data_IF_040801829557
#
_entry.id   IF_040801829557
#
_cell.length_a   1.000
_cell.length_b   1.000
_cell.length_c   1.000
_cell.angle_alpha   90.00
_cell.angle_beta   90.00
_cell.angle_gamma   90.00
#
_symmetry.space_group_name_H-M   'P 1'
#
loop_
_entity.id
_entity.type
_entity.pdbx_description
1 polymer ?
#
# COMPACT_ATOMS: atom_id res chain seq x y z
N UNK A 1 28.56 -22.65 5.70
CA UNK A 1 27.15 -22.26 5.61
C UNK A 1 26.55 -21.54 7.17
N UNK A 2 26.02 -19.75 6.29
CA UNK A 2 25.48 -18.96 7.08
C UNK A 2 24.42 -19.28 7.68
N UNK A 3 24.67 -19.50 8.88
CA UNK A 3 23.67 -20.10 10.14
C UNK A 3 23.08 -18.16 10.84
N UNK A 4 22.37 -17.55 9.54
CA UNK A 4 22.17 -16.10 10.20
C UNK A 4 20.81 -16.09 10.17
N UNK A 5 20.42 -17.33 10.06
CA UNK A 5 18.27 -17.06 10.17
C UNK A 5 18.01 -17.97 11.48
N UNK A 6 18.53 -18.25 12.35
CA UNK A 6 17.97 -18.77 13.11
C UNK A 6 17.49 -18.11 14.37
N UNK A 7 17.81 -16.71 14.25
CA UNK A 7 17.06 -16.00 15.67
C UNK A 7 15.83 -15.01 15.59
N UNK A 8 15.28 -15.69 13.92
CA UNK A 8 14.29 -15.12 13.55
C UNK A 8 12.66 -16.39 13.91
N UNK A 9 13.72 -17.67 13.98
CA UNK A 9 12.65 -18.79 14.02
C UNK A 9 11.96 -19.07 15.43
N UNK A 10 13.18 -17.85 16.63
CA UNK A 10 12.72 -18.74 18.07
C UNK A 10 12.03 -17.63 18.40
N UNK A 11 11.60 -16.65 17.86
CA UNK A 11 11.03 -15.49 18.27
C UNK A 11 9.36 -15.32 17.61
N UNK A 12 8.64 -14.99 18.64
CA UNK A 12 7.25 -15.11 18.23
C UNK A 12 6.97 -14.40 17.03
N UNK A 13 6.41 -14.53 15.89
CA UNK A 13 6.03 -13.11 14.97
C UNK A 13 5.58 -11.90 15.55
N UNK A 14 6.07 -10.85 14.47
CA UNK A 14 5.67 -9.29 15.08
C UNK A 14 4.59 -8.85 15.23
N UNK A 15 3.52 -9.86 14.77
CA UNK A 15 2.19 -9.55 15.42
C UNK A 15 1.72 -9.65 16.80
N UNK A 16 2.65 -10.88 17.65
CA UNK A 16 2.69 -10.68 18.91
C UNK A 16 2.34 -9.50 20.11
N UNK A 17 3.97 -8.71 19.36
CA UNK A 17 4.48 -7.61 20.75
C UNK A 17 3.40 -6.18 19.74
N UNK A 18 2.54 -5.78 21.48
CA UNK A 18 2.38 -4.18 21.81
C UNK A 18 3.06 -3.61 21.73
N UNK A 19 2.99 -1.98 21.02
CA UNK A 19 3.59 -0.90 20.92
C UNK A 19 3.45 -0.42 22.58
N UNK A 20 4.14 0.16 23.47
CA UNK A 20 3.97 1.22 24.57
C UNK A 20 2.51 1.99 24.36
N UNK A 21 2.16 2.69 23.40
CA UNK A 21 1.71 3.67 23.40
C UNK A 21 0.36 2.81 22.45
N UNK A 22 0.15 1.73 21.87
CA UNK A 22 -1.04 1.14 21.81
C UNK A 22 -1.80 0.71 23.22
N UNK A 23 -0.79 0.29 24.06
CA UNK A 23 -1.10 0.26 25.28
C UNK A 23 -1.92 1.43 26.11
N UNK A 24 -0.95 2.46 26.01
CA UNK A 24 -1.75 4.00 26.31
C UNK A 24 -3.05 4.37 25.72
N UNK A 25 -2.77 4.44 24.37
CA UNK A 25 -4.16 4.23 23.47
C UNK A 25 -5.63 3.69 23.95
N UNK A 26 -4.87 2.00 24.06
CA UNK A 26 -6.43 1.00 24.36
C UNK A 26 -7.20 1.36 25.73
N UNK A 27 -5.95 1.75 26.40
CA UNK A 27 -6.31 2.20 28.45
C UNK A 27 -7.05 3.85 28.03
N UNK A 28 -6.83 4.45 27.33
CA UNK A 28 -7.40 6.45 27.56
C UNK A 28 -8.43 6.23 26.29
N UNK A 29 -8.72 5.45 25.38
CA UNK A 29 -9.76 5.36 23.98
C UNK A 29 -10.96 5.74 25.08
N UNK A 30 -11.07 4.80 25.96
CA UNK A 30 -12.51 5.18 26.58
C UNK A 30 -12.95 6.18 27.71
N UNK A 31 -12.00 6.76 27.56
CA UNK A 31 -12.06 8.14 28.28
C UNK A 31 -12.12 9.28 27.41
N UNK A 32 -11.84 9.05 26.22
CA UNK A 32 -12.13 10.09 25.22
C UNK A 32 -13.63 10.37 24.75
N UNK A 33 -14.02 11.23 24.29
CA UNK A 33 -15.25 11.75 23.49
C UNK A 33 -15.38 11.05 22.32
N UNK A 34 -16.49 10.06 21.84
CA UNK A 34 -16.38 9.19 20.59
C UNK A 34 -16.48 10.00 19.64
N UNK A 35 -16.29 10.77 19.33
CA UNK A 35 -16.04 11.73 18.16
C UNK A 35 -15.67 11.41 16.73
N UNK A 36 -14.83 11.36 15.54
CA UNK A 36 -14.34 11.11 14.35
C UNK A 36 -13.04 10.58 15.21
N UNK A 37 -12.88 8.82 14.66
CA UNK A 37 -11.32 8.70 14.78
C UNK A 37 -10.02 8.77 14.49
N UNK A 38 -10.39 9.71 13.74
CA UNK A 38 -8.95 10.76 13.20
C UNK A 38 -9.05 11.68 14.39
N UNK A 39 -9.28 12.37 14.98
CA UNK A 39 -9.63 13.40 16.07
C UNK A 39 -9.06 13.31 17.38
N UNK A 40 -9.75 11.61 17.65
CA UNK A 40 -9.52 11.21 19.15
C UNK A 40 -8.21 10.60 18.74
N UNK A 41 -7.48 9.98 17.39
CA UNK A 41 -5.73 9.29 17.43
C UNK A 41 -4.82 10.63 17.48
N UNK A 42 -5.64 11.50 16.88
CA UNK A 42 -4.62 13.02 17.43
C UNK A 42 -4.32 13.56 18.34
N UNK A 43 -5.62 13.17 19.28
CA UNK A 43 -5.49 13.74 20.83
C UNK A 43 -4.79 13.12 21.73
N UNK A 44 -4.82 11.63 21.35
CA UNK A 44 -4.26 10.91 22.25
C UNK A 44 -2.10 10.84 21.83
N UNK A 45 -2.60 10.93 20.61
CA UNK A 45 -0.72 11.28 20.48
C UNK A 45 -0.38 12.34 20.95
N UNK A 46 -0.65 13.58 20.97
CA UNK A 46 -0.79 14.56 21.28
C UNK A 46 -0.29 14.22 23.24
N UNK A 47 -1.30 13.47 23.78
CA UNK A 47 -1.44 13.51 25.39
C UNK A 47 -0.11 12.55 25.66
N UNK A 48 0.25 11.80 24.66
CA UNK A 48 1.28 10.40 24.62
C UNK A 48 2.70 11.38 24.30
N UNK A 49 2.68 12.57 23.58
CA UNK A 49 3.79 13.07 23.93
C UNK A 49 3.94 13.94 24.63
N UNK A 50 2.93 14.43 25.72
CA UNK A 50 3.23 15.51 26.93
C UNK A 50 3.61 14.75 28.26
N UNK A 51 3.54 13.18 28.23
CA UNK A 51 3.75 12.31 29.50
C UNK A 51 5.21 12.45 29.84
N UNK A 52 5.61 12.75 30.60
CA UNK A 52 7.28 12.32 30.97
C UNK A 52 7.29 11.04 31.07
N UNK A 53 8.75 10.97 31.46
CA UNK A 53 9.63 9.63 30.70
C UNK A 53 9.49 8.62 32.25
N UNK A 54 8.69 8.81 33.22
CA UNK A 54 8.17 8.21 34.16
C UNK A 54 7.08 7.73 34.15
N UNK A 55 5.93 8.55 33.28
CA UNK A 55 4.48 8.56 33.01
C UNK A 55 4.84 7.25 31.93
N UNK A 56 5.70 7.35 31.21
CA UNK A 56 5.79 6.14 30.08
C UNK A 56 6.50 5.35 30.23
N UNK A 57 7.47 5.34 31.12
CA UNK A 57 7.91 3.91 31.71
C UNK A 57 6.55 2.90 32.32
N UNK A 58 5.46 3.35 32.64
CA UNK A 58 4.68 2.33 33.03
C UNK A 58 4.02 1.34 31.69
N UNK A 59 3.95 1.93 31.02
CA UNK A 59 3.89 1.87 29.37
C UNK A 59 4.75 0.99 28.64
N UNK A 60 5.99 1.22 29.02
CA UNK A 60 7.05 0.48 28.39
C UNK A 60 7.15 -0.90 28.85
N UNK A 61 7.44 -0.72 30.44
CA UNK A 61 6.93 -1.89 31.58
C UNK A 61 6.12 -3.11 31.07
N UNK A 62 4.90 -2.79 31.07
CA UNK A 62 3.48 -3.27 30.27
C UNK A 62 3.91 -3.77 29.00
N UNK A 63 4.42 -3.35 28.14
CA UNK A 63 4.76 -3.72 26.79
C UNK A 63 5.91 -4.78 26.92
N UNK A 64 6.83 -4.55 27.80
CA UNK A 64 8.09 -5.58 27.86
C UNK A 64 7.38 -7.03 28.68
N UNK A 65 6.56 -6.98 29.36
CA UNK A 65 5.87 -7.95 30.10
C UNK A 65 5.23 -8.78 29.56
N UNK A 66 4.56 -7.84 28.77
CA UNK A 66 3.19 -8.76 27.10
C UNK A 66 4.17 -9.44 26.29
N UNK A 67 5.28 -8.69 26.03
CA UNK A 67 6.37 -9.83 25.43
C UNK A 67 7.14 -11.11 25.28
N UNK A 68 7.42 -10.91 27.12
CA UNK A 68 7.77 -11.53 27.63
C UNK A 68 6.99 -12.75 27.74
N UNK A 69 5.43 -13.17 28.33
CA UNK A 69 4.92 -13.40 28.22
C UNK A 69 4.15 -14.19 27.07
N UNK A 70 4.11 -13.65 26.27
CA UNK A 70 4.15 -13.71 24.43
C UNK A 70 5.25 -15.00 24.45
N UNK A 71 6.46 -14.18 24.21
CA UNK A 71 7.75 -15.51 24.30
C UNK A 71 7.49 -16.24 24.98
N UNK A 72 7.04 -16.50 26.28
CA UNK A 72 6.84 -18.47 27.35
C UNK A 72 6.21 -19.09 26.72
N UNK A 73 4.78 -17.90 26.06
CA UNK A 73 3.75 -18.74 25.36
C UNK A 73 4.20 -19.73 24.48
N UNK A 74 4.67 -18.87 23.63
CA UNK A 74 4.93 -19.35 22.40
C UNK A 74 5.98 -20.68 22.24
N UNK A 75 6.95 -20.50 23.17
CA UNK A 75 8.22 -21.27 23.24
C UNK A 75 7.38 -22.81 23.99
N UNK A 76 6.28 -22.27 24.89
CA UNK A 76 5.11 -23.45 25.08
C UNK A 76 4.52 -25.05 24.04
N UNK A 77 4.30 -23.71 22.87
CA UNK A 77 3.92 -24.40 21.47
C UNK A 77 4.41 -25.67 21.36
N UNK A 78 4.24 -27.03 20.65
CA UNK A 78 4.69 -27.70 19.83
C UNK A 78 4.94 -27.18 18.48
N UNK A 79 6.48 -27.75 18.01
CA UNK A 79 6.86 -27.15 17.10
C UNK A 79 6.04 -27.24 16.23
N UNK A 80 5.73 -28.20 15.52
CA UNK A 80 4.32 -27.88 14.26
C UNK A 80 3.88 -26.73 14.23
N UNK A 81 3.21 -26.30 15.51
CA UNK A 81 2.62 -25.02 15.85
C UNK A 81 3.12 -23.76 15.76
N UNK A 82 4.70 -23.85 15.94
CA UNK A 82 5.25 -22.63 16.02
C UNK A 82 5.94 -22.66 14.18
N UNK A 83 5.88 -23.64 13.45
CA UNK A 83 6.21 -23.43 12.20
C UNK A 83 5.05 -23.06 11.71
N UNK A 84 3.57 -23.42 11.99
CA UNK A 84 2.52 -23.41 11.03
C UNK A 84 2.24 -21.22 11.62
N UNK A 85 2.65 -20.91 12.64
CA UNK A 85 2.16 -19.73 12.87
C UNK A 85 3.60 -18.37 12.10
N UNK A 86 4.97 -19.08 12.39
CA UNK A 86 5.91 -18.52 11.18
C UNK A 86 5.19 -18.64 9.78
N UNK A 87 5.00 -19.22 9.22
CA UNK A 87 4.85 -19.52 7.85
C UNK A 87 3.51 -18.32 7.53
N UNK A 88 2.40 -18.98 8.98
CA UNK A 88 1.33 -17.35 8.31
C UNK A 88 1.57 -16.39 8.45
N UNK A 89 2.52 -15.79 9.32
CA UNK A 89 3.19 -14.68 9.02
C UNK A 89 3.97 -14.45 8.31
N UNK A 90 4.72 -15.29 7.86
CA UNK A 90 5.76 -14.67 6.30
C UNK A 90 4.62 -14.65 5.29
N UNK A 91 3.27 -15.34 5.16
CA UNK A 91 2.25 -15.32 3.92
C UNK A 91 2.04 -14.11 4.11
N UNK A 92 1.02 -13.48 5.15
CA UNK A 92 0.48 -12.16 5.56
C UNK A 92 1.71 -11.03 5.07
N UNK A 93 3.00 -10.98 5.35
CA UNK A 93 3.77 -10.06 5.00
C UNK A 93 4.38 -9.81 3.48
N UNK A 94 4.19 -11.45 2.87
CA UNK A 94 4.16 -11.35 1.54
C UNK A 94 2.78 -10.72 0.64
N UNK A 95 1.89 -11.49 1.44
CA UNK A 95 0.17 -9.99 0.86
C UNK A 95 0.53 -8.80 1.28
N UNK A 96 0.78 -8.60 2.25
CA UNK A 96 1.41 -7.30 2.85
C UNK A 96 1.87 -6.16 1.43
N UNK A 97 3.35 -7.10 1.51
CA UNK A 97 4.17 -6.41 0.18
C UNK A 97 3.41 -6.09 -1.03
N UNK A 98 3.06 -7.36 -1.44
CA UNK A 98 1.95 -7.18 -2.42
C UNK A 98 1.09 -6.17 -2.99
N UNK A 99 0.32 -6.26 -1.74
CA UNK A 99 -0.80 -5.50 -1.85
C UNK A 99 -0.43 -3.72 -2.03
N UNK A 100 0.66 -3.78 -1.59
CA UNK A 100 1.46 -2.82 -0.91
C UNK A 100 2.02 -1.75 -2.40
N UNK A 101 3.01 -2.34 -3.25
CA UNK A 101 3.19 -2.70 -4.45
C UNK A 101 2.14 -2.50 -5.34
N UNK A 102 0.95 -3.08 -5.30
CA UNK A 102 -0.20 -2.68 -6.05
C UNK A 102 -0.79 -1.26 -6.00
N UNK A 103 -0.75 -0.85 -4.64
CA UNK A 103 -1.52 0.59 -4.51
C UNK A 103 -0.55 1.57 -4.72
N UNK A 104 0.98 1.07 -4.64
CA UNK A 104 2.23 1.95 -5.30
C UNK A 104 2.01 2.35 -6.71
N UNK A 105 1.99 0.81 -7.48
CA UNK A 105 1.64 0.98 -8.77
C UNK A 105 0.26 1.72 -9.08
N UNK A 106 -0.82 1.93 -8.82
CA UNK A 106 -2.03 2.37 -9.28
C UNK A 106 -1.90 3.89 -8.85
N UNK A 107 -1.34 4.12 -8.06
CA UNK A 107 -1.12 5.74 -7.68
C UNK A 107 -0.23 6.21 -8.63
N UNK A 108 0.73 5.68 -8.82
CA UNK A 108 1.95 5.54 -10.30
C UNK A 108 1.12 5.82 -11.53
N UNK A 109 0.37 4.98 -11.86
CA UNK A 109 -0.81 4.94 -13.00
C UNK A 109 -1.40 6.57 -13.11
N UNK A 110 -1.83 6.76 -11.80
CA UNK A 110 -2.94 7.79 -11.83
C UNK A 110 -2.48 9.17 -11.59
N UNK A 111 -1.16 9.17 -10.92
CA UNK A 111 -0.10 10.27 -11.23
C UNK A 111 0.37 10.68 -12.53
N UNK A 112 0.45 9.85 -12.88
CA UNK A 112 0.87 9.85 -14.81
C UNK A 112 0.22 9.74 -15.75
N UNK A 113 -0.93 9.98 -15.62
CA UNK A 113 -2.07 9.90 -16.62
C UNK A 113 -2.18 8.62 -17.15
N UNK A 114 -1.64 7.40 -16.80
CA UNK A 114 -1.78 6.14 -17.86
C UNK A 114 -3.25 6.03 -18.46
N UNK A 115 -3.04 5.81 -19.74
CA UNK A 115 -4.30 5.92 -20.58
C UNK A 115 -5.19 4.34 -20.18
N UNK A 116 -6.38 4.23 -20.15
CA UNK A 116 -6.89 3.03 -19.38
C UNK A 116 -7.32 2.25 -20.52
N UNK A 117 -7.42 1.20 -20.74
CA UNK A 117 -7.38 0.31 -21.66
C UNK A 117 -9.11 0.07 -22.21
N UNK A 118 -9.05 0.39 -23.40
CA UNK A 118 -10.63 0.40 -24.19
C UNK A 118 -11.38 -0.80 -23.72
N UNK A 119 -12.71 -0.22 -24.08
CA UNK A 119 -13.62 -1.44 -24.04
C UNK A 119 -13.52 -2.86 -24.99
N UNK A 120 -13.69 -3.85 -24.61
CA UNK A 120 -13.64 -4.93 -26.01
C UNK A 120 -15.52 -4.88 -26.32
N UNK A 121 -15.04 -5.37 -28.03
CA UNK A 121 -16.37 -5.34 -28.47
C UNK A 121 -17.71 -5.59 -27.47
N UNK A 122 -17.76 -6.84 -26.65
CA UNK A 122 -19.04 -7.11 -26.00
C UNK A 122 -19.18 -6.09 -24.93
N UNK A 123 -18.12 -4.79 -24.76
CA UNK A 123 -18.30 -4.96 -23.46
C UNK A 123 -18.62 -2.91 -23.94
N UNK A 124 -18.48 -2.43 -25.26
CA UNK A 124 -18.93 -1.91 -25.52
C UNK A 124 -20.63 -2.39 -26.28
N UNK A 125 -20.74 -3.11 -26.59
CA UNK A 125 -22.47 -3.61 -26.62
C UNK A 125 -23.34 -3.62 -25.51
N UNK A 126 -22.52 -4.07 -24.17
CA UNK A 126 -23.16 -3.69 -23.06
C UNK A 126 -23.16 -2.55 -22.38
N UNK A 127 -22.30 -1.74 -22.78
CA UNK A 127 -22.48 -0.34 -22.32
C UNK A 127 -23.62 0.44 -22.97
N UNK A 128 -23.99 0.19 -24.50
CA UNK A 128 -25.26 0.76 -25.04
C UNK A 128 -25.98 0.31 -24.30
N UNK A 129 -26.27 -1.16 -24.13
CA UNK A 129 -27.72 -1.83 -23.69
C UNK A 129 -27.92 -1.55 -21.80
N UNK A 130 -26.93 -0.93 -21.14
CA UNK A 130 -27.04 0.29 -19.94
C UNK A 130 -27.25 0.60 -20.14
N UNK A 131 -26.92 1.62 -20.85
CA UNK A 131 -27.51 3.22 -20.97
C UNK A 131 -28.76 3.55 -22.03
N UNK A 132 -29.35 2.45 -22.66
CA UNK A 132 -30.58 1.85 -23.24
C UNK A 132 -31.58 2.42 -21.87
N UNK A 133 -31.33 0.50 -21.22
CA UNK A 133 -31.79 0.73 -19.83
C UNK A 133 -32.24 1.76 -18.92
N UNK A 134 -30.84 2.68 -18.78
CA UNK A 134 -31.21 3.61 -17.95
C UNK A 134 -31.77 4.98 -18.75
N UNK A 135 -31.85 5.05 -20.18
CA UNK A 135 -33.02 5.85 -20.40
C UNK A 135 -33.95 5.23 -20.40
N UNK A 136 -35.18 3.79 -20.73
CA UNK A 136 -35.90 3.40 -20.25
C UNK A 136 -36.13 4.07 -18.91
N UNK A 137 -35.44 4.77 -17.53
CA UNK A 137 -35.65 4.76 -16.28
C UNK A 137 -35.43 3.62 -15.66
N UNK A 138 -35.12 2.90 -16.06
CA UNK A 138 -34.52 1.50 -14.98
C UNK A 138 -33.72 1.81 -14.31
N UNK A 139 -33.73 1.84 -12.52
CA UNK A 139 -33.39 2.26 -11.43
C UNK A 139 -32.08 0.99 -11.31
N UNK A 140 -30.73 1.28 -12.10
CA UNK A 140 -29.43 0.18 -11.48
C UNK A 140 -28.87 0.45 -10.29
N UNK A 141 -28.83 -0.66 -9.28
CA UNK A 141 -28.71 -1.22 -8.30
C UNK A 141 -27.58 -2.09 -8.14
N UNK A 142 -26.83 -2.19 -6.57
CA UNK A 142 -25.87 -3.23 -6.54
C UNK A 142 -26.55 -4.58 -6.72
N UNK A 143 -27.72 -4.99 -6.82
CA UNK A 143 -28.58 -6.03 -6.77
C UNK A 143 -29.06 -6.68 -7.80
N UNK A 144 -29.35 -5.63 -8.70
CA UNK A 144 -29.81 -6.10 -10.37
C UNK A 144 -28.69 -5.90 -11.56
N UNK A 145 -28.07 -5.02 -11.06
CA UNK A 145 -26.50 -5.04 -12.42
C UNK A 145 -26.30 -6.46 -12.46
N UNK A 146 -25.97 -6.65 -11.60
CA UNK A 146 -25.41 -8.54 -12.11
C UNK A 146 -26.63 -8.99 -12.94
N UNK A 147 -27.45 -9.04 -12.97
CA UNK A 147 -28.58 -9.59 -13.98
C UNK A 147 -29.07 -9.12 -15.41
N UNK A 148 -28.93 -8.19 -15.24
CA UNK A 148 -28.84 -7.63 -16.33
C UNK A 148 -27.51 -7.79 -17.45
N UNK A 149 -26.48 -8.00 -16.65
CA UNK A 149 -24.64 -8.27 -17.29
C UNK A 149 -24.55 -9.53 -17.76
N UNK A 150 -25.41 -10.97 -16.81
CA UNK A 150 -25.75 -12.25 -17.31
C UNK A 150 -26.89 -12.38 -18.79
N UNK A 151 -27.42 -11.45 -18.76
CA UNK A 151 -28.74 -11.35 -19.74
C UNK A 151 -27.98 -10.65 -20.91
N UNK A 152 -27.42 -9.48 -21.02
CA UNK A 152 -26.71 -8.77 -22.21
C UNK A 152 -25.14 -9.57 -22.82
N UNK A 153 -24.79 -10.34 -21.63
CA UNK A 153 -23.68 -11.34 -21.71
C UNK A 153 -24.61 -12.75 -22.69
N UNK A 154 -25.83 -12.99 -22.61
CA UNK A 154 -26.64 -13.89 -23.23
C UNK A 154 -26.64 -13.38 -24.55
N UNK A 155 -27.58 -12.51 -24.84
CA UNK A 155 -27.83 -11.52 -26.00
C UNK A 155 -26.64 -11.69 -27.18
N UNK A 156 -25.51 -11.34 -26.46
CA UNK A 156 -24.30 -11.08 -27.00
C UNK A 156 -23.66 -12.27 -28.07
N UNK A 157 -23.91 -13.48 -27.18
CA UNK A 157 -23.99 -14.85 -27.94
C UNK A 157 -25.01 -15.21 -28.90
N UNK A 158 -25.89 -14.56 -29.41
CA UNK A 158 -26.76 -14.85 -29.68
C UNK A 158 -27.25 -13.74 -30.86
N UNK A 159 -26.07 -12.91 -30.59
CA UNK A 159 -26.48 -11.85 -31.53
C UNK A 159 -25.84 -11.98 -33.36
N UNK A 160 -26.64 -11.55 -34.15
CA UNK A 160 -26.43 -11.47 -35.80
C UNK A 160 -24.73 -11.12 -35.84
N UNK A 161 -24.39 -11.60 -36.63
CA UNK A 161 -22.86 -11.19 -36.91
C UNK A 161 -22.55 -9.90 -37.37
N UNK A 162 -23.23 -9.77 -38.59
CA UNK A 162 -23.45 -8.25 -39.11
C UNK A 162 -23.50 -7.17 -37.80
N UNK A 163 -24.60 -7.55 -36.81
CA UNK A 163 -24.49 -6.64 -35.50
C UNK A 163 -23.04 -6.51 -34.69
N UNK A 164 -22.48 -7.88 -34.45
CA UNK A 164 -21.16 -8.04 -33.84
C UNK A 164 -20.33 -7.12 -34.66
N UNK A 165 -20.11 -6.91 -35.77
CA UNK A 165 -19.41 -6.32 -36.67
C UNK A 165 -18.72 -4.86 -36.47
N UNK A 166 -20.15 -4.34 -36.10
CA UNK A 166 -20.42 -2.37 -35.79
C UNK A 166 -19.40 -2.87 -34.56
N UNK A 167 -19.40 -3.40 -33.46
CA UNK A 167 -18.66 -3.09 -32.10
C UNK A 167 -17.51 -3.57 -32.27
N UNK A 168 -16.98 -4.89 -33.08
CA UNK A 168 -15.76 -5.18 -33.28
C UNK A 168 -14.45 -4.32 -34.15
N UNK A 169 -15.54 -3.48 -35.12
CA UNK A 169 -15.15 -2.32 -35.62
C UNK A 169 -14.80 -1.57 -34.94
N UNK A 170 -15.49 -0.87 -33.74
CA UNK A 170 -15.07 0.31 -33.19
C UNK A 170 -14.28 -0.31 -31.90
N UNK A 171 -14.36 -1.28 -31.22
CA UNK A 171 -13.11 -2.07 -30.46
C UNK A 171 -11.80 -1.78 -31.01
N UNK A 172 -11.94 -2.11 -32.29
CA UNK A 172 -11.03 -2.29 -33.07
C UNK A 172 -10.00 -1.31 -32.97
N UNK A 173 -10.57 -0.03 -33.07
CA UNK A 173 -10.19 1.70 -33.64
C UNK A 173 -9.49 2.31 -32.25
N UNK A 174 -10.62 1.95 -31.09
CA UNK A 174 -10.55 2.64 -29.87
C UNK A 174 -8.90 1.37 -29.02
N UNK A 175 -8.76 0.27 -30.07
CA UNK A 175 -7.67 -0.28 -29.58
C UNK A 175 -6.21 0.35 -30.05
N UNK A 176 -6.28 0.30 -31.24
CA UNK A 176 -5.07 1.40 -32.27
C UNK A 176 -4.69 2.39 -31.44
N UNK A 177 -5.74 3.45 -31.34
CA UNK A 177 -5.79 4.84 -30.54
C UNK A 177 -4.81 4.36 -29.31
N UNK A 178 -5.79 3.69 -28.12
CA UNK A 178 -4.88 3.14 -26.97
C UNK A 178 -3.62 2.41 -27.37
N UNK A 179 -3.27 1.82 -27.80
CA UNK A 179 -2.04 1.33 -28.57
C UNK A 179 -0.73 2.90 -28.14
N UNK A 180 -1.13 3.47 -29.27
CA UNK A 180 -0.50 4.73 -29.55
C UNK A 180 -0.35 5.36 -28.38
N UNK A 181 -1.56 5.97 -28.14
CA UNK A 181 -1.29 6.62 -26.42
C UNK A 181 -0.47 5.86 -25.56
N UNK A 182 -0.48 4.74 -25.44
CA UNK A 182 -0.16 3.97 -24.33
C UNK A 182 1.20 4.01 -24.32
N UNK A 183 2.06 4.00 -26.01
CA UNK A 183 3.29 3.83 -26.02
C UNK A 183 4.01 5.24 -25.78
N UNK A 184 2.90 6.69 -26.09
CA UNK A 184 4.01 7.19 -25.73
C UNK A 184 3.74 8.22 -24.27
N UNK A 185 3.04 7.40 -23.43
CA UNK A 185 2.86 7.16 -21.99
C UNK A 185 4.32 6.45 -21.39
N UNK A 186 4.63 5.40 -22.19
CA UNK A 186 5.32 4.40 -21.69
C UNK A 186 6.86 5.54 -22.18
N UNK A 187 7.38 6.31 -22.73
CA UNK A 187 8.12 6.76 -23.30
C UNK A 187 8.04 7.70 -22.38
N UNK A 188 6.98 8.76 -22.50
CA UNK A 188 7.11 10.26 -20.95
C UNK A 188 7.45 9.46 -20.11
N UNK A 189 6.76 8.44 -19.32
CA UNK A 189 7.49 7.90 -17.79
C UNK A 189 8.32 7.25 -18.04
N UNK A 190 8.99 6.58 -19.06
CA UNK A 190 10.67 6.64 -18.72
C UNK A 190 11.62 7.63 -19.11
N UNK A 191 11.32 8.90 -19.38
CA UNK A 191 11.92 10.00 -19.59
C UNK A 191 11.75 10.39 -18.04
N UNK A 192 10.58 10.57 -17.07
CA UNK A 192 10.43 11.06 -16.07
C UNK A 192 11.53 10.16 -14.94
N UNK A 193 11.41 9.14 -15.35
CA UNK A 193 12.00 8.50 -14.39
C UNK A 193 13.59 8.67 -14.54
N UNK A 194 14.19 8.78 -15.61
CA UNK A 194 15.39 8.87 -16.09
C UNK A 194 15.97 10.31 -15.70
N UNK A 195 15.06 11.26 -15.41
CA UNK A 195 15.06 12.70 -14.86
C UNK A 195 15.22 12.51 -13.31
N UNK A 196 14.16 12.12 -12.69
CA UNK A 196 14.38 11.86 -11.03
C UNK A 196 15.50 11.18 -10.71
N UNK A 197 15.89 10.26 -11.27
CA UNK A 197 17.22 8.95 -10.92
C UNK A 197 18.28 10.47 -11.30
N UNK A 198 18.90 10.93 -12.09
CA UNK A 198 19.56 12.11 -12.24
C UNK A 198 19.56 13.69 -11.50
N UNK A 199 18.59 13.44 -11.19
CA UNK A 199 18.25 14.37 -10.24
C UNK A 199 18.75 13.90 -8.55
N UNK A 200 18.14 12.80 -8.16
CA UNK A 200 18.26 12.48 -7.01
C UNK A 200 19.76 11.57 -7.14
N UNK A 201 20.59 11.59 -7.89
CA UNK A 201 22.57 11.75 -8.15
C UNK A 201 22.78 13.31 -7.84
N UNK A 202 22.47 13.78 -8.46
CA UNK A 202 22.74 15.61 -8.26
C UNK A 202 22.55 15.93 -6.51
N UNK A 203 21.37 15.67 -5.87
CA UNK A 203 21.26 15.83 -4.59
C UNK A 203 21.92 14.92 -3.83
N UNK A 204 22.59 13.69 -4.15
CA UNK A 204 23.59 13.02 -3.65
C UNK A 204 24.77 13.39 -3.60
N UNK A 205 25.35 13.86 -4.75
CA UNK A 205 26.66 14.96 -4.94
C UNK A 205 26.66 15.60 -4.24
N UNK A 206 26.01 17.03 -4.08
CA UNK A 206 25.35 18.01 -3.03
C UNK A 206 25.54 17.67 -1.82
N UNK A 207 24.95 16.39 -1.32
CA UNK A 207 24.93 16.02 0.29
C UNK A 207 26.43 15.67 0.33
N UNK A 208 27.24 14.96 -0.81
CA UNK A 208 28.48 14.48 -0.55
C UNK A 208 29.55 15.64 0.28
N UNK A 209 28.93 16.60 -0.93
CA UNK A 209 30.12 17.70 -1.15
C UNK A 209 30.05 18.72 0.92
N UNK A 210 28.63 19.04 1.26
CA UNK A 210 28.47 19.44 2.23
C UNK A 210 28.57 18.47 3.46
N UNK A 211 28.96 17.46 3.22
CA UNK A 211 29.40 16.92 4.41
C UNK A 211 30.77 16.61 4.72
N UNK A 212 31.78 16.78 3.55
CA UNK A 212 32.93 16.60 3.48
C UNK A 212 33.48 18.06 3.71
N UNK A 213 32.50 18.81 3.63
CA UNK A 213 33.00 20.62 3.85
C UNK A 213 33.01 21.02 5.63
N UNK A 214 31.73 20.32 5.97
CA UNK A 214 31.37 20.16 7.77
C UNK A 214 32.76 19.42 8.71
N UNK A 215 32.91 18.65 7.97
CA UNK A 215 34.23 17.31 8.19
C UNK A 215 35.39 17.87 8.27
N UNK A 216 35.87 19.10 7.53
CA UNK A 216 37.28 20.26 7.38
C UNK A 216 36.98 20.98 8.38
N UNK A 217 35.93 21.39 8.90
CA UNK A 217 35.31 22.59 9.67
C UNK A 217 35.30 22.42 11.37
N UNK A 218 35.34 20.89 11.19
CA UNK A 218 35.78 20.63 12.61
C UNK A 218 36.78 19.74 13.14
N UNK A 219 37.86 19.55 12.05
CA UNK A 219 39.34 19.48 12.06
C UNK A 219 39.82 20.75 12.62
N UNK A 220 39.52 21.77 11.56
CA UNK A 220 40.01 23.11 12.32
C UNK A 220 40.14 23.50 13.13
N UNK A 221 38.83 22.70 14.40
CA UNK A 221 38.17 23.61 15.24
C UNK A 221 39.28 22.63 16.61
N UNK A 222 39.76 21.61 16.56
CA UNK A 222 40.48 20.91 17.61
C UNK A 222 42.45 20.91 16.79
N UNK A 223 42.44 21.85 16.73
CA UNK A 223 44.19 22.20 16.71
C UNK A 223 44.50 22.63 18.24
N UNK A 224 44.86 22.18 19.05
CA UNK A 224 44.92 22.45 20.74
C UNK A 224 45.99 23.94 20.36
N UNK A 225 45.86 25.02 21.10
CA UNK A 225 46.36 25.84 21.41
C UNK A 225 47.66 25.24 22.17
N UNK A 226 48.53 25.28 21.91
CA UNK A 226 50.31 24.72 22.63
C UNK A 226 50.93 26.00 22.88
N UNK A 227 50.60 26.10 24.73
CA UNK A 227 51.73 26.91 25.05
C UNK A 227 50.31 28.22 26.20
#
# INVERSE_FOLDING_TARGET
MNDKNDFRTKLPPLGFFVNPYAIFVKENYKSVDKGDVMSTGKLLSQQWSKLDDAEKKKYFDQAAKHREEKVKEFEKLPEAKKQQLIEEAQQKKEKRAETSEKIAKHKMWKETGRPTPPPTARNLYIKEEFGKLKASGTALNRQNVSGYLVQFSNQWKTLADFEKKRFETESTRLHEDYKKEHDEWKTKVTELKKEEKKEAMAKKEERKETRKTNTVKTTKKKAPAKK
#
